data_IF_686223467052
#
_entry.id   IF_686223467052
#
_cell.length_a   1.000
_cell.length_b   1.000
_cell.length_c   1.000
_cell.angle_alpha   90.00
_cell.angle_beta   90.00
_cell.angle_gamma   90.00
#
_symmetry.space_group_name_H-M   'P 1'
#
loop_
_entity.id
_entity.type
_entity.pdbx_description
1 polymer ?
#
# COMPACT_ATOMS: atom_id res chain seq x y z
N UNK A 1 -32.48 -11.57 3.07
CA UNK A 1 -32.33 -10.94 2.16
C UNK A 1 -30.54 -11.46 1.22
N UNK A 2 -30.45 -12.54 0.50
CA UNK A 2 -29.18 -12.98 0.52
C UNK A 2 -27.94 -11.94 -0.34
N UNK A 3 -27.56 -11.45 -0.47
CA UNK A 3 -26.14 -10.25 -0.51
C UNK A 3 -25.79 -11.02 -1.96
N UNK A 4 -25.98 -10.98 -3.30
CA UNK A 4 -25.14 -11.54 -4.31
C UNK A 4 -23.97 -11.00 -4.70
N UNK A 5 -22.96 -11.74 -4.62
CA UNK A 5 -21.16 -11.83 -5.11
C UNK A 5 -21.41 -10.93 -5.72
N UNK A 6 -20.22 -10.20 -5.58
CA UNK A 6 -20.07 -8.48 -6.03
C UNK A 6 -18.61 -8.46 -5.72
N UNK A 7 -17.83 -7.21 -6.30
CA UNK A 7 -16.83 -6.65 -6.11
C UNK A 7 -16.92 -5.48 -7.31
N UNK A 8 -16.71 -4.64 -6.50
CA UNK A 8 -16.78 -3.42 -7.05
C UNK A 8 -15.68 -2.36 -6.17
N UNK A 9 -15.46 -1.20 -7.32
CA UNK A 9 -14.45 -0.03 -6.61
C UNK A 9 -14.86 0.92 -7.24
N UNK A 10 -15.32 1.94 -7.15
CA UNK A 10 -15.82 3.25 -7.35
C UNK A 10 -14.92 4.79 -6.18
N UNK A 11 -14.60 5.88 -7.15
CA UNK A 11 -13.95 6.90 -6.34
C UNK A 11 -14.68 8.09 -7.12
N UNK A 12 -15.23 9.13 -6.47
CA UNK A 12 -15.98 9.83 -7.00
C UNK A 12 -15.61 11.62 -6.03
N UNK A 13 -14.34 12.20 -6.66
CA UNK A 13 -14.05 13.23 -5.51
C UNK A 13 -13.05 14.69 -6.62
N UNK A 14 -13.83 15.58 -6.39
CA UNK A 14 -13.49 16.26 -7.57
C UNK A 14 -13.09 15.87 -8.78
N UNK A 15 -11.80 16.39 -9.39
CA UNK A 15 -12.08 15.58 -10.95
C UNK A 15 -11.09 14.38 -11.05
N UNK A 16 -11.30 13.77 -9.72
CA UNK A 16 -10.64 12.22 -9.91
C UNK A 16 -12.18 11.64 -9.76
N UNK A 17 -12.83 10.52 -10.55
CA UNK A 17 -13.87 9.74 -10.79
C UNK A 17 -13.04 9.05 -11.81
N UNK A 18 -13.37 7.58 -11.02
CA UNK A 18 -13.34 6.15 -11.35
C UNK A 18 -13.67 5.50 -10.95
N UNK A 19 -13.86 4.23 -11.54
CA UNK A 19 -14.54 2.73 -11.20
C UNK A 19 -14.83 1.99 -11.99
N UNK A 20 -15.05 0.57 -11.27
CA UNK A 20 -15.24 -0.63 -11.96
C UNK A 20 -15.47 -1.88 -11.22
N UNK A 21 -16.28 -2.64 -11.89
CA UNK A 21 -16.90 -3.97 -11.59
C UNK A 21 -16.62 -5.09 -11.81
N UNK A 22 -16.24 -5.83 -10.58
CA UNK A 22 -15.64 -7.17 -11.30
C UNK A 22 -17.05 -8.07 -11.91
N UNK A 23 -16.99 -8.70 -13.28
CA UNK A 23 -18.23 -8.99 -13.71
C UNK A 23 -18.38 -10.58 -13.88
N UNK A 24 -17.08 -11.64 -13.50
CA UNK A 24 -16.66 -12.94 -12.92
C UNK A 24 -16.07 -13.28 -11.88
N UNK A 25 -16.31 -13.55 -11.45
CA UNK A 25 -16.10 -14.13 -9.97
C UNK A 25 -15.13 -15.18 -9.74
N UNK A 26 -14.11 -15.66 -11.10
CA UNK A 26 -13.26 -16.62 -10.67
C UNK A 26 -12.17 -15.92 -10.32
N UNK A 27 -11.59 -17.03 -9.59
CA UNK A 27 -10.29 -16.34 -8.37
C UNK A 27 -9.06 -16.03 -8.86
N UNK A 28 -8.71 -15.69 -10.02
CA UNK A 28 -8.06 -15.37 -11.17
C UNK A 28 -8.45 -13.62 -11.15
N UNK A 29 -9.34 -13.61 -11.91
CA UNK A 29 -10.00 -12.04 -12.52
C UNK A 29 -10.12 -11.59 -10.87
N UNK A 30 -10.06 -12.06 -9.50
CA UNK A 30 -10.26 -11.63 -8.25
C UNK A 30 -9.22 -11.36 -8.15
N UNK A 31 -8.12 -11.45 -7.89
CA UNK A 31 -6.91 -11.35 -7.80
C UNK A 31 -6.52 -10.53 -8.62
N UNK A 32 -6.55 -10.08 -10.05
CA UNK A 32 -6.14 -9.23 -10.80
C UNK A 32 -7.16 -7.86 -10.42
N UNK A 33 -7.89 -7.83 -10.11
CA UNK A 33 -9.00 -6.75 -10.17
C UNK A 33 -8.43 -6.21 -8.48
N UNK A 34 -7.95 -6.81 -7.80
CA UNK A 34 -7.86 -6.55 -6.00
C UNK A 34 -6.70 -5.50 -6.44
N UNK A 35 -5.54 -6.37 -7.48
CA UNK A 35 -4.36 -5.85 -7.67
C UNK A 35 -4.48 -4.43 -8.38
N UNK A 36 -5.47 -3.63 -9.41
CA UNK A 36 -5.48 -3.15 -9.91
C UNK A 36 -6.44 -1.77 -8.96
N UNK A 37 -7.26 -2.33 -8.51
CA UNK A 37 -7.71 -1.43 -6.65
C UNK A 37 -6.52 -1.03 -6.01
N UNK A 38 -5.72 -1.59 -5.50
CA UNK A 38 -4.18 -1.73 -4.80
C UNK A 38 -3.56 -0.42 -5.89
N UNK A 39 -3.04 -0.80 -6.97
CA UNK A 39 -2.53 0.30 -7.50
C UNK A 39 -3.30 1.82 -7.42
N UNK A 40 -4.45 1.48 -7.81
CA UNK A 40 -5.19 2.75 -8.18
C UNK A 40 -5.74 3.66 -6.22
N UNK A 41 -5.73 2.92 -5.62
CA UNK A 41 -5.62 3.65 -4.24
C UNK A 41 -4.30 4.36 -3.66
N UNK A 42 -3.26 3.16 -3.99
CA UNK A 42 -1.99 3.73 -3.72
C UNK A 42 -1.60 4.73 -3.88
N UNK A 43 -1.90 5.02 -5.46
CA UNK A 43 -0.94 5.88 -6.37
C UNK A 43 -1.90 7.51 -6.16
N UNK A 44 -2.84 7.18 -5.81
CA UNK A 44 -3.70 8.37 -5.49
C UNK A 44 -3.89 8.82 -3.84
N UNK A 45 -3.19 7.87 -2.35
CA UNK A 45 -3.25 8.20 -1.40
C UNK A 45 -2.56 9.54 -1.02
N UNK A 46 -1.12 10.28 -2.02
CA UNK A 46 -0.30 10.97 -1.09
C UNK A 46 -1.25 12.31 -1.36
N UNK A 47 -2.29 12.36 -2.76
CA UNK A 47 -2.81 14.01 -2.70
C UNK A 47 -3.34 14.17 -1.33
N UNK A 48 -4.05 12.96 -0.54
CA UNK A 48 -4.75 13.02 0.20
C UNK A 48 -4.05 12.92 1.73
N UNK A 49 -2.56 13.56 1.92
CA UNK A 49 -2.10 13.77 2.92
C UNK A 49 -1.37 14.83 2.87
N UNK A 50 -1.74 15.72 2.47
CA UNK A 50 -0.73 17.27 2.19
C UNK A 50 -1.46 18.46 3.20
N UNK A 51 -2.07 17.81 3.77
CA UNK A 51 -3.00 18.82 4.73
C UNK A 51 -2.56 18.59 6.35
N UNK A 52 -1.65 16.95 6.33
CA UNK A 52 -0.84 16.66 7.50
C UNK A 52 0.77 16.47 7.27
N UNK A 53 0.83 16.62 5.95
CA UNK A 53 2.56 16.40 5.96
C UNK A 53 2.98 17.15 4.65
N UNK A 54 3.95 17.65 4.55
CA UNK A 54 4.50 18.38 3.16
C UNK A 54 5.13 17.06 2.50
N UNK A 55 4.29 16.34 1.78
CA UNK A 55 4.42 15.41 0.93
C UNK A 55 5.33 15.70 -0.26
N UNK A 56 5.77 17.23 -1.26
CA UNK A 56 6.53 17.44 -2.05
C UNK A 56 7.95 17.33 -1.36
N UNK A 57 8.04 17.65 0.37
CA UNK A 57 9.30 17.31 0.59
C UNK A 57 9.70 16.09 0.70
N UNK A 58 8.61 15.07 1.15
CA UNK A 58 8.95 13.72 1.03
C UNK A 58 9.22 13.01 -0.12
N UNK A 59 9.30 13.99 -1.62
CA UNK A 59 9.19 12.97 -2.32
C UNK A 59 11.07 13.85 -3.03
N UNK A 60 10.92 15.11 -2.88
CA UNK A 60 12.10 15.22 -2.91
C UNK A 60 13.17 14.77 -2.07
N UNK A 61 13.13 14.25 -0.70
CA UNK A 61 13.88 13.20 -0.09
C UNK A 61 13.93 12.24 -0.86
N UNK A 62 13.00 11.72 -1.22
CA UNK A 62 13.09 10.32 -2.17
C UNK A 62 14.05 10.24 -3.44
N UNK A 63 13.95 11.19 -3.77
CA UNK A 63 14.68 11.77 -4.84
C UNK A 63 16.41 11.72 -4.59
N UNK A 64 16.61 12.16 -3.74
CA UNK A 64 18.24 12.71 -3.07
C UNK A 64 18.82 11.11 -2.75
N UNK A 65 17.95 9.64 -2.87
CA UNK A 65 17.99 8.36 -2.71
C UNK A 65 18.26 7.63 -3.90
N UNK A 66 18.36 8.48 -5.07
CA UNK A 66 18.07 7.48 -6.29
C UNK A 66 19.52 6.91 -6.21
N UNK A 67 20.55 7.54 -6.39
CA UNK A 67 21.97 7.47 -6.13
C UNK A 67 21.84 5.75 -5.90
N UNK A 68 21.50 5.74 -4.29
CA UNK A 68 21.92 4.42 -3.67
C UNK A 68 21.64 3.39 -4.39
N UNK A 69 22.64 1.70 -3.98
CA UNK A 69 22.19 1.18 -4.32
C UNK A 69 20.91 0.37 -3.48
N UNK A 70 20.67 -0.79 -3.32
CA UNK A 70 18.90 -1.35 -2.77
C UNK A 70 19.33 -1.38 -1.12
N UNK A 71 20.82 -2.08 -1.17
CA UNK A 71 20.86 -2.16 0.26
C UNK A 71 21.34 -0.64 1.14
N UNK A 72 22.30 0.31 0.72
CA UNK A 72 22.27 1.55 1.06
C UNK A 72 20.82 2.59 1.57
N UNK A 73 20.06 2.15 0.82
CA UNK A 73 18.68 2.79 0.26
C UNK A 73 17.92 2.61 1.90
N UNK A 74 17.78 0.86 2.07
CA UNK A 74 17.04 0.26 3.25
C UNK A 74 17.74 0.44 4.37
N UNK A 75 19.27 0.67 4.38
CA UNK A 75 19.99 1.33 5.38
C UNK A 75 19.48 2.39 5.99
N UNK A 76 19.29 3.38 5.10
CA UNK A 76 19.69 4.69 5.07
C UNK A 76 17.70 5.13 5.53
N UNK A 77 16.86 4.58 5.11
CA UNK A 77 15.35 4.30 5.14
C UNK A 77 15.04 4.31 6.46
N UNK A 78 15.50 3.15 7.24
CA UNK A 78 15.48 2.75 8.19
C UNK A 78 16.10 3.61 9.96
N UNK A 79 17.14 4.22 9.49
CA UNK A 79 18.09 5.29 10.34
C UNK A 79 17.31 5.77 10.90
N UNK A 80 17.52 6.79 11.63
CA UNK A 80 17.11 7.69 13.06
C UNK A 80 17.35 9.22 11.94
N UNK A 81 18.55 9.00 11.15
CA UNK A 81 18.30 10.77 10.27
C UNK A 81 17.46 10.65 9.36
N UNK A 82 17.04 9.37 9.07
CA UNK A 82 15.60 9.75 8.43
C UNK A 82 14.51 10.24 8.68
N UNK A 83 13.99 9.48 10.49
CA UNK A 83 12.86 10.02 10.96
C UNK A 83 13.32 11.58 11.35
N UNK A 84 14.47 11.84 11.68
CA UNK A 84 14.63 13.22 12.17
C UNK A 84 14.61 14.28 10.93
N UNK A 85 14.96 13.55 9.53
CA UNK A 85 14.26 14.47 8.16
C UNK A 85 13.02 15.02 7.81
N UNK A 86 12.28 13.29 8.26
CA UNK A 86 10.82 13.79 8.25
C UNK A 86 9.82 14.49 9.75
N UNK A 87 10.49 14.52 10.23
CA UNK A 87 9.44 15.55 12.04
C UNK A 87 9.01 16.60 11.29
N UNK A 88 10.25 17.54 10.73
CA UNK A 88 10.05 18.89 10.34
C UNK A 88 8.90 18.89 9.02
N UNK A 89 8.35 17.94 8.83
CA UNK A 89 7.71 18.01 7.21
C UNK A 89 6.24 16.96 7.37
N UNK A 90 6.27 17.11 8.96
CA UNK A 90 5.22 16.37 9.30
C UNK A 90 4.29 18.07 10.17
N UNK A 91 3.61 18.09 10.06
CA UNK A 91 2.35 19.58 10.63
C UNK A 91 1.27 18.91 11.40
N UNK A 92 2.40 18.90 13.13
CA UNK A 92 1.17 17.76 14.06
C UNK A 92 2.26 18.80 15.02
N UNK A 93 2.23 18.70 16.21
CA UNK A 93 3.23 19.10 16.91
C UNK A 93 3.06 18.65 18.38
N UNK A 94 1.57 17.80 19.15
CA UNK A 94 1.52 16.76 19.26
C UNK A 94 2.65 15.32 19.42
N UNK A 95 3.49 15.25 19.92
CA UNK A 95 4.13 14.21 20.24
C UNK A 95 3.85 13.00 19.33
N UNK A 96 2.34 12.76 20.18
CA UNK A 96 1.78 11.21 19.93
C UNK A 96 1.59 11.12 18.84
N UNK A 97 0.53 12.06 18.25
CA UNK A 97 -0.33 12.20 16.72
C UNK A 97 1.11 12.34 15.68
N UNK A 98 2.06 13.15 16.27
CA UNK A 98 3.06 13.38 14.90
C UNK A 98 3.84 12.28 14.96
N UNK A 99 4.24 11.39 15.71
CA UNK A 99 4.62 10.15 15.85
C UNK A 99 3.73 9.02 14.54
N UNK A 100 2.29 9.02 15.05
CA UNK A 100 1.28 7.98 14.31
C UNK A 100 1.86 8.84 12.12
N UNK A 101 1.80 9.62 12.57
CA UNK A 101 2.11 10.52 11.18
C UNK A 101 3.41 10.12 10.76
N UNK A 102 4.94 10.36 11.57
CA UNK A 102 5.93 9.90 11.00
C UNK A 102 6.19 8.34 10.37
N UNK A 103 5.14 7.41 10.95
CA UNK A 103 5.09 6.17 10.34
C UNK A 103 4.66 6.14 8.91
N UNK A 104 3.60 7.21 9.01
CA UNK A 104 2.56 7.09 7.17
C UNK A 104 3.87 7.86 6.53
N UNK A 105 4.45 8.96 7.06
CA UNK A 105 5.69 9.13 5.80
C UNK A 105 7.22 8.72 5.92
N UNK A 106 6.92 7.94 6.65
CA UNK A 106 7.94 6.73 6.43
C UNK A 106 7.51 5.58 5.66
N UNK A 107 6.48 5.50 5.51
CA UNK A 107 5.75 4.21 4.19
C UNK A 107 5.56 4.66 2.90
N UNK A 108 5.67 6.49 3.11
CA UNK A 108 5.18 6.80 1.82
C UNK A 108 7.23 7.13 0.98
N UNK A 109 7.76 7.47 2.16
CA UNK A 109 9.38 8.17 1.84
C UNK A 109 9.74 6.42 0.87
N UNK A 110 9.09 5.37 1.92
CA UNK A 110 10.21 4.07 1.25
C UNK A 110 9.34 3.12 -0.11
N UNK A 111 8.05 3.78 0.41
CA UNK A 111 7.71 3.44 -1.00
C UNK A 111 8.62 4.02 -2.56
N UNK A 112 8.28 5.37 -2.34
CA UNK A 112 8.97 6.09 -3.52
C UNK A 112 9.74 6.34 -3.97
N UNK A 113 10.97 6.12 -3.18
CA UNK A 113 12.00 5.68 -2.78
C UNK A 113 12.69 4.37 -3.39
N UNK A 114 11.86 3.58 -3.35
CA UNK A 114 12.14 2.37 -3.82
C UNK A 114 11.27 1.56 -5.50
N UNK A 115 10.35 2.72 -5.98
CA UNK A 115 9.49 2.52 -6.75
C UNK A 115 10.76 2.14 -7.87
N UNK A 116 12.11 3.46 -7.63
CA UNK A 116 12.94 3.82 -8.86
C UNK A 116 13.59 2.73 -8.96
N UNK A 117 13.97 1.64 -8.09
CA UNK A 117 14.86 0.72 -8.25
C UNK A 117 14.50 -0.90 -8.24
N UNK A 118 12.99 -1.46 -7.40
CA UNK A 118 12.15 -2.28 -7.65
C UNK A 118 10.49 -2.16 -8.14
N UNK A 119 9.59 -3.16 -8.68
CA UNK A 119 8.81 -2.96 -9.36
C UNK A 119 7.81 -3.14 -7.36
N UNK A 120 6.95 -1.63 -7.47
CA UNK A 120 6.07 -1.88 -6.21
C UNK A 120 4.94 -2.04 -6.23
N UNK A 121 4.74 -2.13 -7.71
CA UNK A 121 3.21 -2.26 -8.13
C UNK A 121 2.78 -3.35 -9.27
N UNK A 122 1.54 -3.66 -8.59
CA UNK A 122 1.52 -4.81 -9.71
C UNK A 122 1.23 -4.93 -11.00
N UNK A 123 1.15 -5.96 -11.85
CA UNK A 123 1.30 -5.58 -13.66
C UNK A 123 -0.05 -5.11 -14.09
N UNK A 124 -1.28 -5.03 -13.35
CA UNK A 124 -2.72 -4.33 -14.00
C UNK A 124 -2.40 -3.21 -13.96
N UNK A 125 -1.66 -2.31 -13.60
CA UNK A 125 -2.05 -0.62 -13.56
C UNK A 125 -2.98 -0.86 -13.28
N UNK A 126 -3.47 1.03 -13.55
CA UNK A 126 -4.55 1.53 -12.66
C UNK A 126 -5.98 1.60 -13.07
N UNK A 127 -7.11 1.83 -12.66
CA UNK A 127 -8.47 1.90 -12.79
C UNK A 127 -8.31 3.61 -13.21
N UNK A 128 -8.62 3.98 -14.44
CA UNK A 128 -8.37 5.48 -14.68
C UNK A 128 -9.70 5.94 -15.20
N UNK A 129 -10.33 5.07 -15.70
CA UNK A 129 -12.03 5.80 -16.38
C UNK A 129 -13.27 5.12 -15.23
N UNK A 130 -14.22 5.42 -15.50
CA UNK A 130 -15.51 5.05 -15.07
C UNK A 130 -16.15 4.43 -15.99
N UNK A 131 -16.20 2.71 -15.59
CA UNK A 131 -16.23 1.69 -16.72
C UNK A 131 -17.76 0.90 -15.55
N UNK A 132 -17.70 1.42 -14.47
CA UNK A 132 -19.17 1.19 -14.08
C UNK A 132 -19.98 2.39 -13.15
N UNK A 133 -21.60 2.11 -13.04
CA UNK A 133 -22.59 3.01 -12.51
C UNK A 133 -21.67 3.63 -11.06
N UNK A 134 -21.66 4.99 -10.59
CA UNK A 134 -21.40 5.59 -9.32
C UNK A 134 -22.56 4.78 -8.52
N UNK A 135 -22.64 4.28 -7.14
CA UNK A 135 -23.27 3.94 -6.23
C UNK A 135 -24.11 5.36 -5.86
N UNK A 136 -22.99 6.01 -5.41
CA UNK A 136 -23.94 7.03 -4.85
C UNK A 136 -23.54 8.52 -5.86
N UNK A 137 -24.58 9.57 -5.32
CA UNK A 137 -24.36 10.74 -6.39
C UNK A 137 -23.23 11.66 -5.43
N UNK A 138 -23.19 11.75 -4.31
CA UNK A 138 -22.57 12.48 -3.78
C UNK A 138 -21.02 12.25 -4.30
N UNK A 139 -20.15 12.87 -3.47
CA UNK A 139 -18.79 12.72 -3.77
C UNK A 139 -18.36 11.76 -2.93
N UNK A 140 -17.27 10.45 -3.30
CA UNK A 140 -17.55 9.06 -2.20
C UNK A 140 -15.97 8.48 -2.85
N UNK A 141 -15.64 7.78 -1.63
CA UNK A 141 -14.74 6.34 -2.01
C UNK A 141 -15.73 5.16 -1.17
N UNK A 142 -15.37 4.18 -2.31
CA UNK A 142 -16.49 3.34 -2.16
C UNK A 142 -15.95 1.49 -2.50
N UNK A 143 -15.85 1.09 -1.60
CA UNK A 143 -14.98 -0.52 -2.17
C UNK A 143 -16.04 -1.75 -1.25
N UNK A 144 -16.67 -2.36 -2.18
CA UNK A 144 -17.39 -3.51 -1.84
C UNK A 144 -17.22 -4.74 -2.45
N UNK A 145 -17.19 -5.96 -1.66
CA UNK A 145 -16.99 -7.26 -1.98
C UNK A 145 -18.02 -8.33 -0.96
N UNK A 146 -18.10 -9.42 -1.74
CA UNK A 146 -19.33 -10.37 -1.31
C UNK A 146 -18.64 -11.38 -2.22
N UNK A 147 -17.66 -12.31 -1.04
CA UNK A 147 -17.88 -13.72 -2.61
C UNK A 147 -17.30 -15.01 -1.56
N UNK A 148 -18.21 -15.63 -1.41
CA UNK A 148 -18.54 -16.49 -0.54
C UNK A 148 -18.46 -16.11 0.82
N UNK A 149 -17.91 -16.51 2.07
CA UNK A 149 -18.06 -15.97 3.28
C UNK A 149 -17.28 -14.95 3.37
N UNK A 150 -16.51 -14.34 2.26
CA UNK A 150 -15.52 -12.90 2.37
C UNK A 150 -16.85 -11.62 2.16
N UNK A 151 -16.86 -10.89 3.01
CA UNK A 151 -17.63 -9.94 3.03
C UNK A 151 -17.10 -8.31 3.59
N UNK A 152 -16.40 -7.52 2.80
CA UNK A 152 -16.07 -6.26 2.71
C UNK A 152 -17.16 -5.19 2.20
N UNK A 153 -17.36 -4.03 3.01
CA UNK A 153 -17.42 -2.99 2.79
C UNK A 153 -16.69 -1.72 3.55
N UNK A 154 -16.16 -0.90 2.69
CA UNK A 154 -15.41 0.11 3.24
C UNK A 154 -15.37 1.46 2.32
N UNK A 155 -16.67 1.89 2.95
CA UNK A 155 -16.94 3.74 2.21
C UNK A 155 -16.90 4.69 2.77
N UNK A 156 -16.87 5.65 2.30
CA UNK A 156 -16.88 7.48 2.84
C UNK A 156 -18.08 8.02 2.24
N UNK A 157 -18.61 8.76 2.69
CA UNK A 157 -19.50 9.71 1.51
C UNK A 157 -18.21 11.23 2.03
N UNK A 158 -18.02 11.91 1.40
CA UNK A 158 -17.61 13.05 1.17
C UNK A 158 -18.37 14.14 0.84
N UNK A 159 -17.99 15.13 2.06
CA UNK A 159 -18.36 16.60 2.37
C UNK A 159 -17.29 17.56 2.30
N UNK A 160 -17.63 18.82 2.55
CA UNK A 160 -16.57 20.21 2.98
C UNK A 160 -16.14 20.18 4.31
N UNK A 161 -16.91 18.60 5.46
CA UNK A 161 -16.39 18.96 6.93
C UNK A 161 -15.29 17.38 6.82
N UNK A 162 -14.86 16.79 5.38
CA UNK A 162 -13.96 15.80 5.52
C UNK A 162 -12.45 15.55 5.37
N UNK A 163 -12.27 15.33 6.23
CA UNK A 163 -10.59 15.70 6.18
C UNK A 163 -9.85 14.87 5.08
N UNK A 164 -9.07 15.18 4.85
CA UNK A 164 -8.40 14.57 3.68
C UNK A 164 -7.50 12.97 3.88
N UNK A 165 -7.30 13.55 5.61
CA UNK A 165 -6.60 12.90 5.71
C UNK A 165 -7.60 10.98 6.06
N UNK A 166 -8.81 11.54 6.56
CA UNK A 166 -9.91 10.48 6.36
C UNK A 166 -9.94 10.21 5.37
N UNK A 167 -10.05 10.57 3.83
CA UNK A 167 -10.02 10.18 2.70
C UNK A 167 -8.52 8.75 2.90
N UNK A 168 -7.74 9.84 3.11
CA UNK A 168 -6.06 8.66 3.09
C UNK A 168 -6.45 7.50 3.81
N UNK A 169 -7.53 7.80 4.91
CA UNK A 169 -7.40 6.53 5.98
C UNK A 169 -7.81 5.35 5.12
N UNK A 170 -8.66 5.67 4.65
CA UNK A 170 -10.34 4.77 3.65
C UNK A 170 -9.17 4.16 2.24
N UNK A 171 -8.61 5.06 1.89
CA UNK A 171 -7.80 4.32 0.70
C UNK A 171 -6.78 3.06 1.54
N UNK A 172 -5.47 3.78 2.61
CA UNK A 172 -5.37 3.07 2.94
C UNK A 172 -5.50 1.32 3.29
N UNK A 173 -6.94 1.60 3.75
CA UNK A 173 -7.43 0.67 4.26
C UNK A 173 -8.03 -0.41 3.16
N UNK A 174 -8.62 -0.03 2.26
CA UNK A 174 -8.49 -0.35 1.28
C UNK A 174 -7.48 -1.35 0.08
N UNK A 175 -6.28 -0.95 0.45
CA UNK A 175 -5.28 -0.97 0.14
C UNK A 175 -4.92 -2.11 0.58
N UNK A 176 -5.17 -2.17 2.17
CA UNK A 176 -4.93 -3.33 3.38
C UNK A 176 -5.57 -4.47 2.83
N UNK A 177 -7.05 -4.37 2.53
CA UNK A 177 -7.49 -5.50 2.49
C UNK A 177 -7.45 -6.32 1.04
N UNK A 178 -6.56 -5.36 -0.30
CA UNK A 178 -6.44 -6.08 -1.52
C UNK A 178 -5.31 -6.89 -1.09
N UNK A 179 -4.09 -6.33 -0.75
CA UNK A 179 -2.98 -6.86 -0.38
C UNK A 179 -3.25 -8.35 0.69
N UNK A 180 -4.29 -8.39 1.21
CA UNK A 180 -4.56 -9.37 2.35
C UNK A 180 -5.17 -10.18 0.97
N UNK A 181 -6.06 -9.90 0.30
CA UNK A 181 -7.02 -11.37 -0.27
C UNK A 181 -5.90 -11.73 -1.61
N UNK A 182 -5.18 -10.83 -2.39
CA UNK A 182 -4.44 -11.35 -3.36
C UNK A 182 -3.63 -12.78 -3.30
N UNK A 183 -3.35 -12.62 -2.40
CA UNK A 183 -2.43 -14.11 -2.27
C UNK A 183 -3.72 -15.58 -2.29
N UNK A 184 -4.75 -15.21 -1.52
CA UNK A 184 -5.74 -16.44 -1.62
C UNK A 184 -6.25 -16.44 -2.58
N UNK A 185 -6.12 -15.55 -3.62
CA UNK A 185 -6.99 -15.89 -5.11
C UNK A 185 -5.73 -15.88 -5.86
N UNK A 186 -4.92 -15.30 -6.00
CA UNK A 186 -3.59 -15.59 -6.93
C UNK A 186 -2.58 -16.76 -6.57
N UNK A 187 -3.58 -17.87 -5.43
CA UNK A 187 -2.63 -18.77 -5.06
C UNK A 187 -1.28 -18.94 -4.76
N UNK A 188 -0.98 -17.84 -3.80
CA UNK A 188 0.33 -17.36 -4.04
C UNK A 188 0.75 -17.88 -2.38
N UNK A 189 1.83 -18.78 -1.93
CA UNK A 189 2.61 -19.08 -0.69
C UNK A 189 2.84 -18.32 -0.04
N UNK A 190 2.50 -17.95 0.59
CA UNK A 190 3.04 -16.57 2.00
C UNK A 190 4.08 -17.33 2.75
N UNK A 191 3.62 -18.17 2.98
CA UNK A 191 4.48 -18.76 4.26
C UNK A 191 5.29 -19.35 3.59
N UNK A 192 5.68 -19.59 2.52
CA UNK A 192 6.90 -20.55 1.58
C UNK A 192 7.90 -18.50 1.53
N UNK A 193 7.06 -18.31 1.32
CA UNK A 193 7.79 -16.52 0.89
C UNK A 193 8.45 -16.19 2.46
N UNK A 194 7.99 -16.35 3.88
CA UNK A 194 7.90 -16.07 5.18
C UNK A 194 9.37 -17.42 5.56
N UNK A 195 9.25 -18.43 4.88
CA UNK A 195 9.80 -19.47 4.87
C UNK A 195 11.68 -18.91 4.39
N UNK A 196 11.14 -18.36 3.09
CA UNK A 196 12.96 -18.02 2.64
C UNK A 196 13.65 -17.01 2.92
N UNK A 197 13.13 -15.91 4.03
CA UNK A 197 13.56 -14.83 4.76
C UNK A 197 13.75 -15.71 6.40
N UNK A 198 13.51 -16.75 6.56
CA UNK A 198 13.65 -17.12 7.71
C UNK A 198 14.49 -17.26 8.84
N UNK A 199 15.84 -17.72 8.13
CA UNK A 199 16.97 -17.60 8.82
C UNK A 199 17.37 -15.66 9.51
N UNK A 200 16.69 -14.73 8.85
CA UNK A 200 16.79 -13.27 9.25
C UNK A 200 15.80 -12.73 9.98
N UNK A 201 15.69 -13.26 10.76
CA UNK A 201 14.73 -12.70 12.13
C UNK A 201 14.61 -10.96 11.77
N UNK A 202 15.57 -10.34 12.22
CA UNK A 202 15.80 -9.08 11.93
C UNK A 202 17.49 -8.61 11.48
N UNK A 203 16.70 -7.85 10.27
CA UNK A 203 18.67 -6.79 9.68
C UNK A 203 18.69 -5.90 10.39
N UNK A 204 19.49 -5.80 11.28
CA UNK A 204 20.59 -4.47 11.85
C UNK A 204 21.61 -3.91 11.26
N UNK A 205 22.42 -4.74 11.24
CA UNK A 205 23.88 -4.47 10.28
C UNK A 205 23.63 -4.25 9.07
N UNK A 206 24.93 -3.72 8.60
CA UNK A 206 24.93 -3.99 6.75
C UNK A 206 25.18 -4.90 6.42
N UNK A 207 26.06 -5.90 6.81
CA UNK A 207 25.78 -7.46 6.23
C UNK A 207 24.52 -8.41 6.30
N UNK A 208 23.74 -8.22 7.42
CA UNK A 208 22.50 -8.75 7.13
C UNK A 208 21.29 -8.07 6.13
N UNK A 209 21.52 -6.52 6.28
CA UNK A 209 20.96 -6.11 5.43
C UNK A 209 20.97 -6.38 3.19
N UNK A 210 22.58 -6.75 3.24
CA UNK A 210 23.04 -7.02 1.91
C UNK A 210 22.64 -8.39 1.59
N UNK A 211 22.83 -9.42 2.50
CA UNK A 211 22.62 -11.09 2.37
C UNK A 211 20.85 -10.41 2.23
N UNK A 212 19.74 -9.46 2.99
CA UNK A 212 18.70 -9.63 2.94
C UNK A 212 18.06 -9.28 1.32
N UNK A 213 18.77 -8.44 0.57
CA UNK A 213 18.72 -7.83 -0.63
C UNK A 213 18.67 -8.86 -1.42
N UNK A 214 20.13 -9.56 -1.18
CA UNK A 214 20.65 -10.46 -2.00
C UNK A 214 19.75 -12.10 -2.08
N UNK A 215 19.11 -12.10 -0.93
CA UNK A 215 17.97 -13.11 -0.48
C UNK A 215 16.48 -12.78 -1.56
N UNK A 216 16.28 -11.46 -1.56
CA UNK A 216 15.09 -10.81 -2.13
C UNK A 216 15.61 -11.05 -3.92
N UNK A 217 16.57 -10.53 -4.19
CA UNK A 217 16.75 -10.74 -5.77
C UNK A 217 17.07 -11.84 -6.41
N UNK A 218 17.52 -13.19 -5.58
CA UNK A 218 17.93 -14.58 -5.99
C UNK A 218 16.20 -15.74 -5.70
N UNK A 219 15.35 -14.94 -5.16
CA UNK A 219 14.16 -15.82 -4.42
C UNK A 219 13.30 -16.83 -5.65
N UNK A 220 13.24 -17.70 -5.58
CA UNK A 220 12.51 -18.43 -7.06
C UNK A 220 11.02 -17.75 -6.64
N UNK A 221 10.85 -17.02 -7.28
CA UNK A 221 9.25 -16.95 -7.15
C UNK A 221 8.22 -17.70 -7.76
N UNK A 222 8.96 -19.03 -8.75
CA UNK A 222 8.12 -19.80 -9.16
C UNK A 222 7.79 -20.83 -8.62
N UNK A 223 8.41 -21.07 -7.40
CA UNK A 223 8.01 -22.25 -6.65
C UNK A 223 7.08 -21.99 -5.56
N UNK A 224 6.58 -20.09 -5.67
CA UNK A 224 5.92 -20.10 -4.55
C UNK A 224 4.28 -19.10 -5.19
N UNK A 225 4.12 -19.22 -5.85
CA UNK A 225 2.67 -18.83 -6.98
C UNK A 225 3.07 -19.73 -8.51
N UNK A 226 1.86 -19.43 -9.00
CA UNK A 226 1.53 -19.62 -10.55
C UNK A 226 2.16 -18.65 -12.01
N UNK A 227 2.58 -19.24 -12.48
CA UNK A 227 3.38 -18.16 -13.66
C UNK A 227 2.73 -17.02 -13.68
N UNK A 228 1.42 -16.90 -13.67
CA UNK A 228 0.63 -15.95 -14.00
C UNK A 228 0.44 -14.56 -12.81
N UNK A 229 1.22 -15.08 -11.57
CA UNK A 229 1.13 -14.34 -10.28
C UNK A 229 2.68 -14.07 -9.95
N UNK A 230 3.43 -14.67 -10.86
CA UNK A 230 4.90 -14.74 -9.92
C UNK A 230 5.65 -12.96 -10.05
N UNK A 231 4.69 -11.97 -10.59
CA UNK A 231 5.21 -10.98 -10.48
C UNK A 231 4.78 -9.92 -8.84
N UNK A 232 3.50 -10.73 -8.54
CA UNK A 232 2.65 -10.45 -7.39
C UNK A 232 3.60 -11.25 -6.28
N UNK A 233 3.56 -12.48 -6.33
CA UNK A 233 5.04 -13.15 -5.54
C UNK A 233 6.15 -12.01 -5.12
N UNK A 234 6.96 -11.39 -6.20
CA UNK A 234 7.57 -10.82 -5.97
C UNK A 234 7.88 -9.62 -5.40
N UNK A 235 6.43 -9.37 -5.59
CA UNK A 235 5.94 -8.30 -4.70
C UNK A 235 5.71 -8.63 -3.11
N UNK A 236 5.27 -9.43 -3.02
CA UNK A 236 5.12 -9.74 -1.23
C UNK A 236 6.61 -10.49 -1.14
N UNK A 237 7.78 -10.73 -1.78
CA UNK A 237 8.78 -11.24 -1.53
C UNK A 237 9.00 -9.73 -0.68
N UNK A 238 9.27 -8.66 -1.59
CA UNK A 238 9.80 -7.23 -0.96
C UNK A 238 8.77 -6.88 0.21
N UNK A 239 7.70 -6.78 0.21
CA UNK A 239 6.93 -7.08 1.73
C UNK A 239 7.73 -7.36 3.01
N UNK A 240 7.88 -9.05 2.93
CA UNK A 240 8.28 -9.92 3.59
C UNK A 240 10.02 -8.97 4.06
N UNK A 241 10.81 -9.06 2.90
CA UNK A 241 12.18 -8.30 3.07
C UNK A 241 11.86 -7.21 3.86
N UNK A 242 11.29 -5.93 3.19
CA UNK A 242 11.11 -5.11 4.28
C UNK A 242 10.79 -4.98 5.78
N UNK A 243 9.63 -5.97 5.80
CA UNK A 243 9.09 -6.22 7.39
C UNK A 243 10.68 -6.20 8.47
N UNK A 244 11.89 -7.36 7.88
CA UNK A 244 12.98 -8.08 8.47
C UNK A 244 13.82 -6.67 8.63
N UNK A 245 13.41 -5.50 7.85
CA UNK A 245 14.37 -4.09 8.40
C UNK A 245 13.05 -3.17 9.28
N UNK A 246 12.05 -3.75 9.22
CA UNK A 246 10.90 -2.93 9.76
C UNK A 246 10.39 -1.10 8.95
N UNK A 247 10.39 -1.71 7.41
CA UNK A 247 10.00 -0.68 6.99
C UNK A 247 8.22 -0.96 6.09
N UNK A 248 7.75 -0.52 5.30
CA UNK A 248 6.80 -0.88 4.43
C UNK A 248 6.36 0.19 3.90
N UNK A 249 6.21 -0.37 2.04
CA UNK A 249 5.92 -0.11 1.26
C UNK A 249 4.52 0.54 1.01
N UNK A 250 3.46 -0.52 1.79
CA UNK A 250 2.17 0.13 2.46
C UNK A 250 1.46 1.04 2.69
N UNK A 251 1.03 1.84 2.90
CA UNK A 251 0.94 3.04 4.22
C UNK A 251 -0.70 2.62 4.84
N UNK A 252 -0.07 2.73 5.95
CA UNK A 252 -1.03 1.58 6.80
C UNK A 252 -1.87 2.75 7.59
N UNK A 253 -3.56 1.93 7.60
CA UNK A 253 -4.57 2.95 7.80
C UNK A 253 -4.36 2.75 9.42
N UNK A 254 -4.04 2.09 10.37
CA UNK A 254 -3.88 2.16 12.14
C UNK A 254 -3.99 3.58 11.97
N UNK A 255 -2.35 3.89 11.77
CA UNK A 255 -1.76 5.17 12.36
C UNK A 255 -2.59 6.56 11.81
N UNK A 256 -3.22 6.45 10.86
CA UNK A 256 -4.16 7.64 10.51
C UNK A 256 -5.79 7.70 11.15
N UNK A 257 -5.57 6.34 11.60
CA UNK A 257 -7.44 6.28 12.57
C UNK A 257 -6.86 6.77 13.77
N UNK A 258 -5.76 6.22 14.48
CA UNK A 258 -5.08 6.73 16.00
C UNK A 258 -4.65 8.54 15.55
N UNK A 259 -4.43 8.86 14.52
CA UNK A 259 -4.80 10.56 14.41
C UNK A 259 -5.84 11.03 14.17
N UNK A 260 -6.55 10.65 13.57
CA UNK A 260 -8.22 11.27 13.35
C UNK A 260 -9.37 11.01 14.18
N UNK A 261 -8.58 10.00 15.73
CA UNK A 261 -9.72 9.60 16.97
C UNK A 261 -9.34 10.98 18.20
N UNK A 262 -8.37 11.63 17.69
CA UNK A 262 -7.76 12.63 18.72
C UNK A 262 -7.92 13.92 18.28
N UNK A 263 -8.04 14.21 16.83
CA UNK A 263 -7.91 15.16 16.36
C UNK A 263 -9.24 16.29 16.43
#
# INVERSE_FOLDING_TARGET
MKIEDHIAFTANHKNWKVGDKLLAMDDRQIAHFLAMVSNTVTLKLPEYLTEVMNVAGIMSLAEEMTEKDVWELLKTLKSPGTSRKLNPMIFEENKKLKNHLLNVAKALLTREALSKKVSINYPEGVITELKTTLIYHDEHINFTAKNGSWIVVKRLIIDNKTPMADIARILASINETAVSKIPLYGKIDLDGIRKWFGDIKKARSEAEIKTLVEKFFHIPVENYAPNEFKDHAKIYALRVALEKVGLTIDIPAKPLEKYLEKR
#
